data_IF_570220081172
#
_entry.id   IF_570220081172
#
_cell.length_a   1.000
_cell.length_b   1.000
_cell.length_c   1.000
_cell.angle_alpha   90.00
_cell.angle_beta   90.00
_cell.angle_gamma   90.00
#
_symmetry.space_group_name_H-M   'P 1'
#
loop_
_entity.id
_entity.type
_entity.pdbx_description
1 polymer ?
#
# COMPACT_ATOMS: atom_id res chain seq x y z
N UNK A 1 12.66 5.13 12.74
CA UNK A 1 11.88 5.16 11.22
C UNK A 1 10.80 5.19 11.32
N UNK A 2 10.19 5.56 10.16
CA UNK A 2 8.72 5.54 10.21
C UNK A 2 8.54 5.08 8.66
N UNK A 3 7.48 4.17 8.86
CA UNK A 3 7.31 3.84 7.23
C UNK A 3 5.82 4.38 6.39
N UNK A 4 5.81 4.31 5.63
CA UNK A 4 4.66 5.16 4.74
C UNK A 4 4.54 3.73 3.60
N UNK A 5 3.01 3.45 3.98
CA UNK A 5 2.81 2.46 2.86
C UNK A 5 1.88 3.02 1.81
N UNK A 6 1.76 3.30 0.78
CA UNK A 6 0.99 3.60 -0.18
C UNK A 6 0.12 3.11 -0.71
N UNK A 7 -1.26 2.76 -1.40
CA UNK A 7 -1.91 1.93 -1.89
C UNK A 7 -2.98 2.37 -2.34
N UNK A 8 -4.03 1.29 -3.30
CA UNK A 8 -5.43 1.95 -3.57
C UNK A 8 -5.98 1.04 -2.14
N UNK A 9 -6.37 0.26 -1.80
CA UNK A 9 -7.04 -0.33 -0.44
C UNK A 9 -8.29 -0.54 -0.76
N UNK A 10 -8.36 -1.58 -1.96
CA UNK A 10 -9.92 -1.32 -2.89
C UNK A 10 -10.18 -2.96 -2.90
N UNK A 11 -10.53 -3.54 -2.05
CA UNK A 11 -10.69 -3.70 -0.83
C UNK A 11 -8.97 -4.24 0.14
N UNK A 12 -8.43 -3.60 1.38
CA UNK A 12 -7.38 -4.06 1.82
C UNK A 12 -7.77 -5.66 1.86
N UNK A 13 -6.09 -5.90 1.31
CA UNK A 13 -6.39 -7.98 1.61
C UNK A 13 -5.78 -8.67 3.03
N UNK A 14 -5.36 -9.24 3.06
CA UNK A 14 -4.51 -10.39 4.04
C UNK A 14 -3.11 -9.91 3.27
N UNK A 15 -2.86 -9.73 2.29
CA UNK A 15 -1.48 -8.98 1.63
C UNK A 15 -1.02 -8.43 2.27
N UNK A 16 -1.76 -6.92 2.36
CA UNK A 16 -1.96 -6.31 2.97
C UNK A 16 -1.56 -5.59 4.66
N UNK A 17 -2.12 -6.58 5.32
CA UNK A 17 -1.71 -7.28 6.86
C UNK A 17 -0.76 -8.18 6.65
N UNK A 18 -0.36 -9.15 6.23
CA UNK A 18 0.96 -9.83 6.20
C UNK A 18 2.49 -8.83 5.66
N UNK A 19 2.08 -7.77 4.83
CA UNK A 19 2.87 -6.80 4.58
C UNK A 19 3.53 -6.15 5.94
N UNK A 20 2.12 -5.12 6.30
CA UNK A 20 2.31 -4.41 7.97
C UNK A 20 2.70 -5.34 9.01
N UNK A 21 2.70 -6.90 8.98
CA UNK A 21 3.18 -7.66 10.18
C UNK A 21 4.49 -7.78 9.98
N UNK A 22 5.05 -8.08 8.88
CA UNK A 22 6.21 -8.65 8.17
C UNK A 22 7.48 -7.08 8.59
N UNK A 23 6.65 -5.71 8.34
CA UNK A 23 7.37 -4.19 8.65
C UNK A 23 7.71 -4.28 9.97
N UNK A 24 6.55 -4.42 10.70
CA UNK A 24 6.83 -4.70 12.57
C UNK A 24 7.87 -5.48 12.60
N UNK A 25 7.97 -6.54 12.26
CA UNK A 25 8.77 -7.79 12.82
C UNK A 25 10.09 -7.30 12.10
N UNK A 26 10.56 -7.12 11.15
CA UNK A 26 11.91 -6.62 10.43
C UNK A 26 12.34 -5.76 11.02
N UNK A 27 11.46 -4.61 10.94
CA UNK A 27 12.05 -3.01 11.43
C UNK A 27 11.60 -2.48 12.32
N UNK A 28 11.16 -3.01 13.26
CA UNK A 28 10.86 -2.40 14.77
C UNK A 28 10.34 -1.17 14.08
N UNK A 29 9.38 -0.49 13.05
CA UNK A 29 9.32 0.82 13.21
C UNK A 29 8.84 1.99 14.44
N UNK A 30 8.98 2.61 14.37
CA UNK A 30 8.20 4.13 15.32
C UNK A 30 6.89 4.02 15.54
N UNK A 31 6.79 4.24 13.79
CA UNK A 31 5.10 4.11 13.10
C UNK A 31 5.39 3.70 11.86
N UNK A 32 4.12 3.17 11.43
CA UNK A 32 3.73 2.92 10.04
C UNK A 32 2.47 3.61 9.55
N UNK A 33 2.71 3.96 8.40
CA UNK A 33 1.71 5.42 8.19
C UNK A 33 0.99 4.81 6.62
N UNK A 34 -0.16 4.19 6.70
CA UNK A 34 -1.07 4.08 5.71
C UNK A 34 -1.36 4.75 5.09
N UNK A 35 -1.11 5.00 3.97
CA UNK A 35 -1.84 6.22 3.06
C UNK A 35 -2.74 5.54 1.76
N UNK A 36 -3.86 5.51 1.88
CA UNK A 36 -4.87 5.20 0.87
C UNK A 36 -5.06 6.25 -0.53
N UNK A 37 -4.18 5.47 -1.38
CA UNK A 37 -4.84 7.11 -2.36
C UNK A 37 -6.12 7.51 -2.50
N UNK A 38 -6.06 9.05 -2.99
CA UNK A 38 -7.11 9.78 -3.07
C UNK A 38 -8.14 9.31 -4.87
N UNK A 39 -9.43 9.79 -4.54
CA UNK A 39 -9.77 9.54 -6.15
C UNK A 39 -9.27 10.25 -7.37
N UNK A 40 -8.99 11.53 -6.81
CA UNK A 40 -8.31 11.79 -8.29
C UNK A 40 -6.68 10.97 -8.59
N UNK A 41 -6.54 9.81 -8.10
CA UNK A 41 -5.63 9.30 -8.86
C UNK A 41 -5.70 8.71 -9.94
N UNK A 42 -6.90 8.59 -10.60
CA UNK A 42 -7.59 8.40 -12.01
C UNK A 42 -7.42 6.97 -12.41
N UNK A 43 -7.58 5.70 -11.53
CA UNK A 43 -8.01 4.15 -11.92
C UNK A 43 -9.14 4.21 -11.35
N UNK A 44 -9.79 4.10 -12.79
CA UNK A 44 -11.58 3.75 -13.03
C UNK A 44 -11.79 3.19 -12.13
N UNK A 45 -11.49 1.99 -11.02
CA UNK A 45 -11.78 0.59 -10.64
C UNK A 45 -12.18 0.99 -8.87
N UNK A 46 -11.90 2.04 -8.65
CA UNK A 46 -11.56 2.56 -7.36
C UNK A 46 -13.27 2.91 -6.64
N UNK A 47 -13.68 2.22 -6.07
CA UNK A 47 -14.84 2.93 -4.93
C UNK A 47 -14.47 4.30 -4.22
N UNK A 48 -15.53 4.89 -3.67
CA UNK A 48 -15.45 6.25 -2.87
C UNK A 48 -14.21 5.92 -1.86
N UNK A 49 -13.59 7.19 -1.62
CA UNK A 49 -12.23 7.46 -0.81
C UNK A 49 -12.92 7.03 0.31
N UNK A 50 -13.36 7.61 1.07
CA UNK A 50 -14.24 7.34 2.28
C UNK A 50 -14.43 5.95 2.97
N UNK A 51 -14.61 4.97 1.79
CA UNK A 51 -15.09 3.65 2.04
C UNK A 51 -13.54 2.67 2.14
N UNK A 52 -12.89 3.48 1.12
CA UNK A 52 -11.20 2.77 1.08
C UNK A 52 -10.76 3.12 2.53
N UNK A 53 -10.80 4.52 2.87
CA UNK A 53 -9.84 5.21 3.93
C UNK A 53 -10.72 3.96 5.51
N UNK A 54 -12.01 4.02 5.73
CA UNK A 54 -12.31 3.31 6.55
C UNK A 54 -12.33 1.95 6.51
N UNK A 55 -12.11 1.06 5.36
CA UNK A 55 -11.47 -0.33 5.70
C UNK A 55 -10.14 -0.24 5.97
N UNK A 56 -9.07 0.89 5.11
CA UNK A 56 -8.15 0.74 5.85
C UNK A 56 -7.51 0.67 7.33
N UNK A 57 -8.42 1.66 7.81
CA UNK A 57 -7.83 1.80 9.38
C UNK A 57 -8.91 0.06 9.86
N UNK A 58 -8.97 -0.64 9.30
CA UNK A 58 -9.37 -1.67 10.12
C UNK A 58 -8.87 -3.04 9.97
N UNK A 59 -7.32 -2.70 8.87
CA UNK A 59 -6.01 -3.81 8.78
C UNK A 59 -5.38 -4.02 10.15
N UNK A 60 -4.96 -2.70 11.45
CA UNK A 60 -4.40 -3.68 12.21
C UNK A 60 -4.51 -1.85 12.72
N UNK A 61 -4.60 -2.22 14.06
CA UNK A 61 -4.62 -1.51 15.37
C UNK A 61 -3.98 -0.85 15.44
N UNK A 62 -2.01 -0.70 15.32
CA UNK A 62 -1.05 -0.14 15.29
C UNK A 62 -0.64 0.67 14.24
N UNK A 63 -1.35 0.74 13.70
CA UNK A 63 -0.83 1.39 11.98
C UNK A 63 -1.24 2.88 12.24
N UNK A 64 -1.14 4.09 11.73
CA UNK A 64 -1.46 5.39 11.36
C UNK A 64 -2.49 5.56 10.34
N UNK A 65 -3.41 5.66 10.05
CA UNK A 65 -3.97 5.95 8.67
C UNK A 65 -4.17 7.28 8.51
N UNK A 66 -3.12 7.84 6.95
CA UNK A 66 -3.13 9.13 6.97
C UNK A 66 -4.38 9.54 5.60
N UNK A 67 -4.91 11.01 5.62
CA UNK A 67 -5.83 11.03 4.43
C UNK A 67 -5.41 12.03 3.70
N UNK A 68 -4.39 12.26 3.57
CA UNK A 68 -3.53 13.66 2.83
C UNK A 68 -3.61 13.09 1.38
N UNK A 69 -3.76 12.43 0.90
CA UNK A 69 -3.79 12.19 -0.76
C UNK A 69 -5.13 12.28 -0.95
N UNK A 70 -6.02 13.21 -0.40
CA UNK A 70 -7.85 13.24 -0.36
C UNK A 70 -7.96 14.66 -0.59
N UNK A 71 -7.00 14.88 -1.92
CA UNK A 71 -6.80 16.93 -2.19
C UNK A 71 -7.94 16.90 -2.98
N UNK A 72 -8.47 15.90 -3.90
CA UNK A 72 -8.90 16.66 -5.26
C UNK A 72 -7.93 16.64 -6.56
N UNK A 73 -6.28 16.24 -6.53
CA UNK A 73 -5.98 16.66 -7.52
C UNK A 73 -4.51 15.65 -6.29
N UNK A 74 -4.33 14.47 -7.63
CA UNK A 74 -2.87 13.73 -7.32
C UNK A 74 -1.59 14.76 -7.47
N UNK A 75 -0.81 14.60 -6.43
CA UNK A 75 0.48 15.33 -6.50
C UNK A 75 1.65 14.45 -6.86
N UNK A 76 1.64 12.74 -6.78
CA UNK A 76 2.60 12.28 -6.76
C UNK A 76 3.49 11.52 -5.61
N UNK A 77 4.20 10.91 -5.54
CA UNK A 77 4.69 10.41 -4.07
C UNK A 77 4.89 11.24 -3.27
N UNK A 78 6.31 11.66 -4.13
CA UNK A 78 7.45 13.12 -3.85
C UNK A 78 6.57 13.93 -2.56
N UNK A 79 5.53 14.72 -3.51
CA UNK A 79 4.71 15.34 -2.84
C UNK A 79 4.14 15.18 -1.24
N UNK A 80 3.65 14.15 -1.33
CA UNK A 80 3.44 12.95 -0.51
C UNK A 80 4.34 12.98 1.10
N UNK A 81 5.41 12.56 0.78
CA UNK A 81 6.39 12.03 1.56
C UNK A 81 6.92 13.46 1.80
N UNK A 82 6.78 14.82 1.32
CA UNK A 82 7.27 15.89 1.75
C UNK A 82 6.31 16.30 2.85
N UNK A 83 5.43 16.19 2.59
CA UNK A 83 3.85 16.58 3.59
C UNK A 83 4.32 16.10 4.50
N UNK A 84 4.34 14.53 4.99
CA UNK A 84 4.35 13.85 5.81
C UNK A 84 5.97 14.14 6.78
N UNK A 85 6.99 14.46 6.16
CA UNK A 85 8.08 15.12 6.69
C UNK A 85 8.50 16.01 7.49
N UNK A 86 6.86 16.82 7.43
CA UNK A 86 6.98 17.92 8.65
C UNK A 86 7.09 17.03 10.11
N UNK A 87 5.65 16.33 10.08
CA UNK A 87 5.60 15.24 11.36
C UNK A 87 6.24 14.39 11.58
N UNK A 88 6.91 13.53 10.56
CA UNK A 88 7.29 12.22 10.75
C UNK A 88 9.14 12.62 10.44
N UNK A 89 10.34 12.20 11.05
CA UNK A 89 11.17 11.99 10.60
C UNK A 89 11.72 10.24 9.66
N UNK A 90 12.84 10.48 9.51
CA UNK A 90 13.16 8.77 8.81
C UNK A 90 12.55 8.24 7.94
N UNK A 91 11.86 9.08 7.28
CA UNK A 91 10.69 7.92 6.15
C UNK A 91 11.39 7.08 5.22
N UNK A 92 10.72 5.93 5.11
CA UNK A 92 10.76 5.01 4.44
C UNK A 92 9.45 4.87 3.04
N UNK A 93 9.86 4.81 2.25
CA UNK A 93 8.14 4.33 1.43
C UNK A 93 8.39 2.85 0.97
N UNK A 94 7.03 2.21 1.08
CA UNK A 94 6.96 1.02 1.05
C UNK A 94 6.74 0.51 -0.86
N UNK A 95 7.19 -0.24 -1.32
CA UNK A 95 6.78 -0.62 -3.05
C UNK A 95 6.82 -1.76 -3.50
N UNK A 96 6.02 -2.28 -4.21
CA UNK A 96 6.24 -3.92 -5.02
C UNK A 96 7.35 -3.51 -5.99
N UNK A 97 8.27 -4.82 -5.89
CA UNK A 97 9.06 -4.93 -7.38
C UNK A 97 8.26 -4.58 -8.48
N UNK A 98 7.05 -4.56 -9.37
CA UNK A 98 6.52 -3.95 -10.16
C UNK A 98 6.49 -2.13 -10.11
N UNK A 99 6.34 -1.54 -8.95
CA UNK A 99 7.03 -0.49 -9.14
C UNK A 99 8.24 -0.18 -8.84
N UNK A 100 8.96 -0.76 -8.37
CA UNK A 100 10.47 -0.51 -8.58
C UNK A 100 10.74 -0.02 -9.95
N UNK A 101 10.27 -1.46 -11.08
CA UNK A 101 10.94 -1.31 -12.37
C UNK A 101 10.08 -0.06 -12.91
N UNK A 102 8.78 0.60 -12.57
CA UNK A 102 8.63 1.35 -13.42
C UNK A 102 8.98 2.99 -12.65
N UNK A 103 9.49 2.99 -11.32
CA UNK A 103 9.77 4.01 -10.56
C UNK A 103 10.23 5.21 -11.33
N UNK A 104 10.89 5.31 -12.41
CA UNK A 104 11.37 6.13 -13.09
C UNK A 104 10.61 6.97 -14.25
N UNK A 105 8.91 6.60 -13.79
CA UNK A 105 7.79 7.15 -14.77
C UNK A 105 7.26 7.85 -13.30
N UNK A 106 7.43 7.72 -12.50
CA UNK A 106 6.62 9.08 -11.46
C UNK A 106 7.14 9.91 -11.02
N UNK A 107 6.16 10.82 -11.00
CA UNK A 107 6.47 12.13 -10.57
C UNK A 107 7.70 12.69 -9.79
N UNK A 108 8.49 13.42 -10.49
CA UNK A 108 9.38 13.67 -9.70
C UNK A 108 10.50 12.88 -8.98
N UNK A 109 10.41 11.71 -9.84
CA UNK A 109 11.09 10.45 -9.14
C UNK A 109 12.86 10.68 -9.26
N UNK A 110 13.39 11.41 -9.17
CA UNK A 110 14.83 11.84 -9.59
C UNK A 110 14.80 12.39 -7.87
N UNK A 111 14.03 13.45 -7.33
CA UNK A 111 13.67 13.90 -6.03
C UNK A 111 13.64 12.97 -4.91
N UNK A 112 12.57 12.26 -5.71
CA UNK A 112 11.86 11.16 -4.56
C UNK A 112 13.30 10.19 -4.28
N UNK A 113 13.98 9.57 -5.37
CA UNK A 113 14.81 8.59 -5.28
C UNK A 113 16.31 9.63 -4.00
N UNK A 114 16.58 11.00 -4.27
CA UNK A 114 17.46 11.41 -3.30
C UNK A 114 17.11 11.95 -2.26
N UNK A 115 15.75 12.17 -1.61
CA UNK A 115 15.37 12.53 -0.61
C UNK A 115 14.92 11.58 0.20
N UNK A 116 14.86 10.29 -0.11
CA UNK A 116 13.99 9.37 0.96
C UNK A 116 14.28 8.40 0.45
N UNK A 117 14.00 6.99 1.36
CA UNK A 117 14.26 5.73 1.05
C UNK A 117 13.48 4.65 0.85
N UNK A 118 13.61 3.82 0.49
CA UNK A 118 12.03 2.38 -0.22
C UNK A 118 12.61 0.89 0.36
N UNK A 119 11.22 0.59 0.89
CA UNK A 119 11.37 -0.86 1.36
C UNK A 119 10.93 -1.70 -0.20
N UNK A 120 11.30 -2.43 -0.43
CA UNK A 120 10.87 -3.25 -2.08
C UNK A 120 10.62 -4.56 -1.08
N UNK A 121 9.20 -4.91 -1.47
CA UNK A 121 8.63 -6.03 -1.23
C UNK A 121 8.81 -6.98 -2.59
N UNK A 122 9.79 -7.96 -2.98
CA UNK A 122 10.03 -8.79 -4.07
C UNK A 122 8.40 -10.09 -4.11
N UNK A 123 7.84 -10.08 -4.99
CA UNK A 123 6.54 -10.77 -4.83
C UNK A 123 6.98 -12.23 -6.02
N UNK A 124 7.93 -12.17 -7.03
CA UNK A 124 7.98 -13.08 -7.80
C UNK A 124 9.64 -13.22 -7.75
N UNK A 125 10.20 -13.55 -7.06
CA UNK A 125 11.43 -13.66 -6.87
C UNK A 125 12.91 -13.03 -7.69
N UNK A 126 12.29 -12.07 -8.36
CA UNK A 126 13.38 -11.16 -9.28
C UNK A 126 14.45 -10.80 -8.55
N UNK A 127 15.75 -10.91 -9.66
CA UNK A 127 16.79 -10.11 -9.31
C UNK A 127 16.90 -8.29 -8.91
N UNK A 128 16.11 -8.34 -7.66
CA UNK A 128 15.93 -6.65 -8.19
C UNK A 128 17.05 -6.04 -7.49
N UNK A 129 18.16 -6.43 -6.80
CA UNK A 129 19.81 -5.59 -7.11
C UNK A 129 20.25 -5.35 -8.45
N UNK A 130 20.44 -6.54 -9.22
CA UNK A 130 20.50 -6.12 -10.76
C UNK A 130 19.85 -5.15 -11.21
N UNK A 131 17.99 -5.14 -10.89
CA UNK A 131 17.66 -4.12 -11.71
C UNK A 131 17.96 -2.67 -10.93
N UNK A 132 18.18 -2.66 -9.42
CA UNK A 132 18.74 -0.98 -8.91
C UNK A 132 19.81 -1.08 -9.24
N UNK A 133 20.48 -1.27 -9.23
CA UNK A 133 22.06 -1.56 -10.04
C UNK A 133 22.16 -0.85 -11.85
N UNK A 134 21.40 -1.53 -12.41
CA UNK A 134 21.28 -1.13 -13.57
C UNK A 134 19.81 0.46 -14.08
N UNK A 135 19.38 0.18 -13.26
CA UNK A 135 18.49 1.96 -13.14
C UNK A 135 18.72 2.34 -12.19
N UNK A 136 19.64 2.59 -11.35
CA UNK A 136 19.20 3.43 -10.12
C UNK A 136 20.33 3.33 -9.01
N UNK A 137 21.78 3.08 -9.97
CA UNK A 137 23.21 3.06 -9.54
C UNK A 137 23.35 3.82 -8.55
N UNK A 138 23.39 5.36 -8.46
CA UNK A 138 23.81 6.27 -7.60
C UNK A 138 22.48 6.36 -6.41
N UNK A 139 21.27 5.91 -6.56
CA UNK A 139 20.52 5.27 -5.18
C UNK A 139 20.35 4.22 -4.71
N UNK A 140 21.47 2.97 -4.95
CA UNK A 140 21.48 1.90 -4.45
C UNK A 140 21.08 1.58 -3.40
N UNK A 141 22.01 2.28 -2.16
CA UNK A 141 21.76 2.37 -0.42
C UNK A 141 20.26 3.04 -0.26
N UNK A 142 19.83 3.79 -1.03
CA UNK A 142 18.61 3.53 -0.50
C UNK A 142 17.19 2.59 -0.94
N UNK A 143 17.74 1.87 -1.16
CA UNK A 143 16.56 0.08 -1.26
C UNK A 143 16.66 -0.54 -0.27
N UNK A 144 16.00 -0.62 0.76
CA UNK A 144 15.46 -2.43 1.55
C UNK A 144 14.90 -3.32 0.67
N UNK A 145 15.66 -4.44 0.47
CA UNK A 145 14.66 -5.27 -0.69
C UNK A 145 14.30 -6.79 0.64
N UNK A 146 13.14 -6.75 0.85
CA UNK A 146 12.40 -7.99 1.44
C UNK A 146 11.32 -8.72 0.55
N UNK A 147 11.56 -10.29 0.75
CA UNK A 147 10.80 -11.41 0.37
C UNK A 147 9.72 -11.48 0.86
N UNK A 148 9.26 -11.57 0.00
CA UNK A 148 7.24 -12.02 0.60
C UNK A 148 6.99 -12.79 -0.83
N UNK A 149 6.00 -13.94 0.12
CA UNK A 149 5.78 -15.06 -0.86
C UNK A 149 4.08 -15.74 -0.17
N UNK A 150 3.57 -14.48 -1.23
CA UNK A 150 1.75 -15.09 -1.08
C UNK A 150 1.40 -14.17 -2.19
N UNK A 151 0.02 -15.01 -2.93
CA UNK A 151 -0.34 -14.19 -3.92
C UNK A 151 -2.11 -14.08 -3.95
N UNK A 152 -1.84 -13.05 -2.93
CA UNK A 152 -3.69 -12.36 -2.74
C UNK A 152 -3.50 -11.37 -2.95
N UNK A 153 -4.80 -11.30 -4.06
CA UNK A 153 -5.24 -9.36 -4.80
C UNK A 153 -6.44 -8.72 -4.54
N UNK A 154 -6.15 -7.65 -4.50
CA UNK A 154 -7.27 -6.75 -4.17
C UNK A 154 -8.74 -6.95 -5.88
N UNK A 155 -8.04 -7.20 -6.28
CA UNK A 155 -8.35 -8.03 -7.93
C UNK A 155 -9.34 -8.93 -7.58
N UNK A 156 -8.54 -10.07 -7.06
CA UNK A 156 -9.28 -11.66 -6.99
C UNK A 156 -10.38 -11.12 -5.83
N UNK A 157 -10.27 -10.72 -5.09
CA UNK A 157 -11.46 -10.13 -4.12
C UNK A 157 -12.16 -9.75 -5.23
N UNK A 158 -12.24 -8.34 -5.51
CA UNK A 158 -13.11 -8.24 -6.41
C UNK A 158 -14.02 -8.78 -7.43
N UNK A 159 -13.57 -10.03 -8.05
CA UNK A 159 -13.81 -10.91 -8.90
C UNK A 159 -14.72 -12.09 -8.29
N UNK A 160 -14.04 -12.80 -7.33
CA UNK A 160 -14.58 -13.55 -6.71
C UNK A 160 -15.44 -13.49 -5.43
N UNK A 161 -15.31 -12.14 -4.81
CA UNK A 161 -16.06 -12.40 -3.71
C UNK A 161 -16.00 -13.26 -2.14
N UNK A 162 -14.43 -13.77 -2.46
CA UNK A 162 -13.80 -14.98 -1.86
C UNK A 162 -13.24 -13.78 -0.13
N UNK A 163 -14.59 -14.43 1.23
CA UNK A 163 -14.65 -13.61 2.47
C UNK A 163 -12.85 -13.59 2.74
N UNK A 164 -11.61 -14.73 2.42
CA UNK A 164 -11.20 -15.52 2.77
C UNK A 164 -9.40 -15.06 2.80
N UNK A 165 -9.82 -13.64 1.86
CA UNK A 165 -8.90 -12.86 0.32
C UNK A 165 -9.12 -11.96 1.99
N UNK A 166 -9.83 -11.45 2.36
CA UNK A 166 -9.39 -10.33 3.33
C UNK A 166 -9.96 -9.95 5.02
N UNK A 167 -9.37 -9.57 5.71
CA UNK A 167 -9.26 -9.57 7.24
C UNK A 167 -10.69 -9.46 7.81
N UNK A 168 -11.33 -10.57 8.70
CA UNK A 168 -12.48 -10.46 9.02
C UNK A 168 -13.60 -8.43 8.99
N UNK A 169 -12.87 -8.10 10.02
CA UNK A 169 -13.21 -6.77 10.12
C UNK A 169 -13.49 -5.84 9.11
N UNK A 170 -12.26 -6.01 8.17
CA UNK A 170 -12.61 -5.20 6.62
C UNK A 170 -13.61 -5.90 5.94
N UNK A 171 -14.14 -7.50 5.98
CA UNK A 171 -15.25 -7.84 4.88
C UNK A 171 -16.47 -7.77 5.99
N UNK A 172 -16.71 -7.88 7.46
CA UNK A 172 -18.10 -7.77 7.99
C UNK A 172 -18.29 -5.77 7.35
N UNK A 173 -17.01 -4.87 7.56
CA UNK A 173 -17.48 -3.50 6.91
C UNK A 173 -17.87 -3.18 5.21
N UNK A 174 -17.45 -4.50 4.69
CA UNK A 174 -17.72 -4.34 3.21
C UNK A 174 -19.19 -4.78 2.90
N UNK A 175 -19.69 -5.48 3.92
CA UNK A 175 -21.42 -6.76 3.90
C UNK A 175 -22.18 -5.51 4.66
N UNK A 176 -21.91 -4.81 5.57
CA UNK A 176 -22.58 -3.88 6.18
C UNK A 176 -22.87 -2.28 5.29
N UNK A 177 -21.60 -2.29 4.33
CA UNK A 177 -21.93 -1.22 3.58
C UNK A 177 -22.45 -1.24 1.87
N UNK A 178 -22.92 -2.65 1.97
CA UNK A 178 -23.01 -3.26 0.23
C UNK A 178 -21.79 -3.04 -0.65
N UNK A 179 -20.84 -3.32 -0.43
CA UNK A 179 -19.62 -2.26 -1.39
C UNK A 179 -19.33 -3.63 -1.85
N UNK A 180 -18.99 -3.58 -3.36
CA UNK A 180 -18.37 -4.72 -4.04
C UNK A 180 -19.66 -5.88 -4.60
N UNK A 181 -20.40 -5.06 -4.27
CA UNK A 181 -21.78 -6.26 -4.57
C UNK A 181 -22.02 -7.36 -3.87
N UNK A 182 -21.27 -7.70 -2.33
CA UNK A 182 -21.66 -8.49 -1.43
C UNK A 182 -22.83 -8.05 -0.90
N UNK A 183 -23.59 -9.12 -1.04
CA UNK A 183 -24.70 -9.59 -0.54
C UNK A 183 -25.21 -10.24 0.74
N UNK A 184 -25.52 -10.21 1.93
CA UNK A 184 -26.23 -11.18 2.96
C UNK A 184 -26.13 -12.57 2.39
N UNK A 185 -27.00 -12.60 1.32
CA UNK A 185 -27.39 -13.93 0.79
C UNK A 185 -26.60 -15.02 0.70
N UNK A 186 -25.00 -14.64 1.10
CA UNK A 186 -23.90 -16.01 1.13
C UNK A 186 -23.92 -16.27 2.62
N UNK A 187 -24.58 -15.69 3.55
CA UNK A 187 -24.99 -16.62 4.84
C UNK A 187 -25.50 -17.29 4.73
N UNK A 188 -26.57 -18.10 3.97
CA UNK A 188 -27.18 -18.90 4.37
C UNK A 188 -26.70 -20.75 3.78
N UNK A 189 -25.82 -20.34 2.86
CA UNK A 189 -25.01 -22.28 2.29
C UNK A 189 -24.03 -22.51 2.98
N UNK A 190 -23.86 -22.51 4.33
CA UNK A 190 -22.94 -23.11 5.03
C UNK A 190 -23.71 -24.03 6.48
#
# INVERSE_FOLDING_TARGET
MNIVYGGSFNPPTKAHKLIIDKLFMVFHPDNIIVVPVGDAYGKASLIPYEYRLEMAKRLDNRIFVSSLENTGKYLGTYNLLKKLSEDFSDLYYVIGSDNLINLDTWIDYKDLLRDFKFIVFNRHNLDLMDIILEKYPEFKDNFLVIEIDYDISSTEFRKTKNKELVPSEVYDYIVENNLYEVNEKWKMDL
#
